data_IF_930013631605
#
_entry.id   IF_930013631605
#
_cell.length_a   1.000
_cell.length_b   1.000
_cell.length_c   1.000
_cell.angle_alpha   90.00
_cell.angle_beta   90.00
_cell.angle_gamma   90.00
#
_symmetry.space_group_name_H-M   'P 1'
#
loop_
_entity.id
_entity.type
_entity.pdbx_description
1 polymer ?
#
# COMPACT_ATOMS: atom_id res chain seq x y z
N UNK A 1 -2.53 -5.46 -14.06
CA UNK A 1 -3.87 -5.42 -12.94
C UNK A 1 -4.78 -5.09 -14.12
N UNK A 2 -6.47 -5.32 -13.71
CA UNK A 2 -7.30 -5.49 -14.22
C UNK A 2 -7.40 -3.71 -14.33
N UNK A 3 -8.10 -3.21 -14.78
CA UNK A 3 -8.77 -2.03 -14.84
C UNK A 3 -9.42 -1.94 -13.48
N UNK A 4 -10.55 -2.16 -13.56
CA UNK A 4 -11.25 -2.19 -11.86
C UNK A 4 -11.01 -2.13 -10.66
N UNK A 5 -9.95 -3.25 -10.52
CA UNK A 5 -9.15 -3.67 -9.36
C UNK A 5 -8.01 -2.59 -9.45
N UNK A 6 -7.50 -1.79 -10.68
CA UNK A 6 -6.89 -0.67 -10.38
C UNK A 6 -7.55 0.66 -9.79
N UNK A 7 -8.75 0.84 -10.46
CA UNK A 7 -9.41 2.06 -9.93
C UNK A 7 -10.03 2.14 -8.70
N UNK A 8 -10.35 0.76 -7.78
CA UNK A 8 -11.09 0.71 -6.38
C UNK A 8 -9.92 0.65 -6.11
N UNK A 9 -8.52 -0.14 -5.97
CA UNK A 9 -7.65 0.42 -5.02
C UNK A 9 -7.24 1.73 -4.46
N UNK A 10 -6.90 2.23 -6.07
CA UNK A 10 -6.73 3.60 -6.10
C UNK A 10 -7.29 4.56 -4.94
N UNK A 11 -8.88 4.25 -5.46
CA UNK A 11 -9.74 5.29 -4.60
C UNK A 11 -9.22 4.65 -3.14
N UNK A 12 -9.21 3.46 -2.59
CA UNK A 12 -9.13 2.92 -1.27
C UNK A 12 -7.93 3.78 -1.01
N UNK A 13 -6.92 3.78 -1.43
CA UNK A 13 -5.44 3.74 -0.88
C UNK A 13 -5.74 5.66 -1.01
N UNK A 14 -6.60 6.30 -1.77
CA UNK A 14 -6.67 8.05 -2.01
C UNK A 14 -7.16 8.48 -0.81
N UNK A 15 -8.73 7.91 -0.56
CA UNK A 15 -9.33 7.87 0.77
C UNK A 15 -8.45 7.67 1.80
N UNK A 16 -8.29 6.67 2.19
CA UNK A 16 -7.02 6.65 3.12
C UNK A 16 -6.21 7.40 3.46
N UNK A 17 -5.70 8.13 2.17
CA UNK A 17 -4.26 9.11 2.69
C UNK A 17 -5.34 10.40 2.86
N UNK A 18 -6.37 10.63 2.54
CA UNK A 18 -6.89 11.76 2.50
C UNK A 18 -7.91 12.17 3.88
N UNK A 19 -8.15 10.94 4.79
CA UNK A 19 -8.78 10.63 6.09
C UNK A 19 -7.88 10.31 6.95
N UNK A 20 -6.43 10.41 6.74
CA UNK A 20 -5.01 10.43 8.01
C UNK A 20 -5.25 8.66 8.20
N UNK A 21 -5.69 7.79 7.71
CA UNK A 21 -5.80 6.29 8.05
C UNK A 21 -4.77 5.99 7.23
N UNK A 22 -3.63 6.12 6.32
CA UNK A 22 -3.10 5.47 5.90
C UNK A 22 -1.59 4.95 6.44
N UNK A 23 -1.38 6.01 7.19
CA UNK A 23 0.17 5.58 7.85
C UNK A 23 -0.27 4.64 8.85
N UNK A 24 -1.35 4.06 9.41
CA UNK A 24 -1.33 3.57 10.61
C UNK A 24 -1.83 2.48 9.82
N UNK A 25 -2.29 2.00 8.40
CA UNK A 25 -2.45 0.60 7.76
C UNK A 25 -1.43 0.31 7.42
N UNK A 26 -0.35 0.65 6.15
CA UNK A 26 0.24 0.76 5.50
C UNK A 26 1.61 1.16 5.97
N UNK A 27 2.00 1.91 7.18
CA UNK A 27 3.24 2.43 7.77
C UNK A 27 3.66 3.52 7.11
N UNK A 28 4.92 3.68 7.77
CA UNK A 28 5.83 5.37 6.76
C UNK A 28 5.94 4.82 5.65
N UNK A 29 6.51 3.75 5.12
CA UNK A 29 7.14 3.52 3.96
C UNK A 29 5.90 3.68 2.44
N UNK A 30 4.83 3.68 2.74
CA UNK A 30 4.11 4.17 1.73
C UNK A 30 3.75 5.01 2.36
N UNK A 31 3.89 6.12 2.53
CA UNK A 31 3.87 7.93 2.64
C UNK A 31 4.20 8.55 1.89
N UNK A 32 5.41 8.37 0.76
CA UNK A 32 5.99 8.82 -0.30
C UNK A 32 5.25 8.31 -1.54
N UNK A 33 4.88 7.38 -1.60
CA UNK A 33 4.04 6.43 -2.33
C UNK A 33 2.00 6.84 -2.70
N UNK A 34 1.80 7.36 -1.83
CA UNK A 34 0.49 7.93 -1.01
C UNK A 34 0.25 9.34 -1.59
N UNK A 35 1.07 10.19 -1.22
CA UNK A 35 1.04 11.57 -1.92
C UNK A 35 1.79 11.34 -3.28
N UNK A 36 2.24 10.85 -3.71
CA UNK A 36 2.41 10.62 -5.48
C UNK A 36 1.41 9.90 -5.95
N UNK A 37 0.56 9.07 -5.60
CA UNK A 37 -0.82 8.37 -5.42
C UNK A 37 -1.85 10.02 -5.97
N UNK A 38 -1.93 10.19 -4.65
CA UNK A 38 -2.96 11.47 -4.53
C UNK A 38 -2.25 12.87 -5.40
N UNK A 39 -1.43 13.26 -5.86
CA UNK A 39 -0.92 14.26 -6.77
C UNK A 39 -1.07 14.07 -7.99
N UNK A 40 -0.67 12.49 -8.58
CA UNK A 40 -1.68 12.05 -9.75
C UNK A 40 -2.48 12.21 -10.00
N UNK A 41 -3.78 11.75 -9.26
CA UNK A 41 -5.10 11.99 -9.32
C UNK A 41 -5.55 13.12 -8.68
N UNK A 42 -5.04 14.25 -8.09
CA UNK A 42 -5.15 15.42 -8.47
C UNK A 42 -4.59 16.27 -9.76
N UNK A 43 -3.75 16.33 -10.23
CA UNK A 43 -3.31 16.44 -11.32
C UNK A 43 -4.17 16.20 -12.51
N UNK A 44 -4.73 14.79 -12.83
CA UNK A 44 -5.99 14.77 -13.84
C UNK A 44 -7.14 15.45 -13.53
N UNK A 45 -7.53 15.22 -12.17
CA UNK A 45 -9.21 15.64 -11.75
C UNK A 45 -9.29 16.65 -10.88
N UNK A 46 -8.17 17.87 -10.96
CA UNK A 46 -8.12 18.68 -9.46
C UNK A 46 -9.14 19.87 -9.96
N UNK A 47 -9.83 19.95 -11.03
CA UNK A 47 -11.18 20.73 -11.41
C UNK A 47 -12.73 19.69 -11.54
N UNK A 48 -12.43 18.47 -11.07
CA UNK A 48 -13.49 17.71 -11.16
C UNK A 48 -13.82 17.28 -9.38
N UNK A 49 -15.94 17.34 -9.49
CA UNK A 49 -16.12 17.15 -7.94
C UNK A 49 -15.86 15.77 -7.46
N UNK A 50 -16.03 14.50 -8.23
CA UNK A 50 -15.44 13.55 -7.95
C UNK A 50 -14.75 13.24 -7.00
N UNK A 51 -13.50 14.46 -7.04
CA UNK A 51 -12.26 14.39 -6.12
C UNK A 51 -12.39 14.72 -4.60
N UNK A 52 -12.90 16.10 -4.73
CA UNK A 52 -13.37 16.74 -3.55
C UNK A 52 -14.61 16.22 -2.74
N UNK A 53 -15.63 15.18 -3.61
CA UNK A 53 -16.67 14.42 -2.81
C UNK A 53 -15.95 13.23 -2.81
N UNK A 54 -14.99 12.68 -3.13
CA UNK A 54 -14.35 11.17 -3.40
C UNK A 54 -14.41 10.62 -1.64
N UNK A 55 -14.47 11.25 -0.83
CA UNK A 55 -14.52 10.58 1.06
C UNK A 55 -16.10 10.72 0.86
N UNK A 56 -17.03 11.63 0.61
CA UNK A 56 -18.67 10.97 0.64
C UNK A 56 -19.24 10.13 -0.33
N UNK A 57 -18.38 9.99 -1.48
CA UNK A 57 -19.14 9.04 -3.12
C UNK A 57 -17.31 8.70 -4.01
N UNK A 58 -16.84 7.78 -3.19
CA UNK A 58 -15.87 6.78 -3.86
C UNK A 58 -16.26 6.61 -5.39
N UNK A 59 -17.55 6.03 -5.54
CA UNK A 59 -17.58 5.11 -6.51
C UNK A 59 -17.88 6.11 -7.86
N UNK A 60 -17.99 7.38 -7.71
CA UNK A 60 -18.05 8.83 -8.75
C UNK A 60 -16.46 8.91 -9.00
N UNK A 61 -15.61 9.05 -8.08
CA UNK A 61 -13.87 8.52 -8.41
C UNK A 61 -13.22 7.68 -9.09
N UNK A 62 -13.66 6.60 -8.74
CA UNK A 62 -13.71 5.06 -9.40
C UNK A 62 -13.99 5.07 -10.79
N UNK A 63 -15.30 5.65 -11.04
CA UNK A 63 -15.92 5.51 -12.28
C UNK A 63 -15.17 6.85 -13.48
N UNK A 64 -15.07 7.82 -12.64
CA UNK A 64 -14.11 8.69 -13.32
C UNK A 64 -12.75 8.43 -13.80
N UNK A 65 -11.92 7.75 -12.93
CA UNK A 65 -10.93 6.64 -13.29
C UNK A 65 -10.99 5.86 -14.34
N UNK A 66 -11.79 4.84 -14.01
CA UNK A 66 -12.37 3.62 -15.46
C UNK A 66 -12.34 4.37 -16.99
N UNK A 67 -12.71 5.50 -16.39
CA UNK A 67 -12.97 6.30 -17.60
C UNK A 67 -11.87 7.39 -18.12
N UNK A 68 -11.14 7.33 -17.83
CA UNK A 68 -9.61 8.15 -18.43
C UNK A 68 -8.62 7.37 -18.67
N UNK A 69 -8.38 6.31 -17.48
CA UNK A 69 -7.31 5.49 -17.95
C UNK A 69 -7.27 4.89 -19.11
N UNK A 70 -8.15 3.85 -20.01
CA UNK A 70 -7.48 3.79 -21.74
C UNK A 70 -7.66 4.88 -21.83
N UNK A 71 -8.09 6.33 -22.21
CA UNK A 71 -7.75 7.13 -22.65
C UNK A 71 -6.67 8.08 -22.93
N UNK A 72 -5.80 7.81 -21.45
CA UNK A 72 -4.51 8.28 -20.93
C UNK A 72 -3.91 7.41 -20.21
N UNK A 73 -2.40 6.85 -21.68
CA UNK A 73 -1.70 5.48 -21.23
C UNK A 73 -0.55 5.90 -19.64
N UNK A 74 -0.30 7.21 -19.80
CA UNK A 74 0.85 7.65 -18.97
C UNK A 74 0.14 7.45 -17.65
N UNK A 75 -1.13 8.44 -17.61
CA UNK A 75 -1.71 8.51 -16.47
C UNK A 75 -1.91 6.39 -15.89
N UNK A 76 -2.50 5.69 -16.68
CA UNK A 76 -2.53 4.46 -15.91
C UNK A 76 -1.51 4.11 -15.56
N UNK A 77 -0.45 4.27 -16.30
CA UNK A 77 0.66 3.59 -15.67
C UNK A 77 1.07 3.74 -14.55
N UNK A 78 1.30 5.25 -14.30
CA UNK A 78 1.79 5.83 -12.88
C UNK A 78 0.98 5.03 -12.41
N UNK A 79 -0.53 5.48 -12.15
CA UNK A 79 -1.40 4.52 -11.43
C UNK A 79 -1.19 3.36 -11.00
N UNK A 80 -0.68 2.00 -12.38
CA UNK A 80 -0.94 0.96 -11.72
C UNK A 80 1.06 0.81 -11.36
N UNK A 81 1.87 1.47 -11.15
CA UNK A 81 3.22 1.35 -10.69
C UNK A 81 2.67 1.94 -9.06
N UNK A 82 2.52 3.05 -8.97
CA UNK A 82 2.00 3.41 -7.29
C UNK A 82 1.39 2.34 -6.49
N UNK A 83 -0.18 2.20 -7.00
CA UNK A 83 -0.58 1.27 -6.82
C UNK A 83 -0.17 -0.54 -6.36
N UNK A 84 0.59 -1.17 -7.97
CA UNK A 84 1.13 -1.80 -7.43
C UNK A 84 2.12 -2.02 -6.07
N UNK A 85 2.93 -1.29 -5.90
CA UNK A 85 3.91 -0.39 -5.15
C UNK A 85 3.52 -0.44 -3.44
N UNK A 86 2.15 0.26 -3.60
CA UNK A 86 1.27 -0.06 -2.44
C UNK A 86 0.71 -1.23 -1.75
N UNK A 87 0.20 -1.84 -3.04
CA UNK A 87 -0.13 -3.59 -2.45
C UNK A 87 1.00 -4.42 -1.61
N UNK A 88 2.37 -3.99 -2.43
CA UNK A 88 3.10 -5.19 -2.08
C UNK A 88 3.40 -4.23 -0.40
N UNK A 89 3.49 -3.05 0.06
CA UNK A 89 4.08 -2.98 0.84
C UNK A 89 2.72 -3.03 1.53
N UNK A 90 1.32 -3.23 1.42
CA UNK A 90 0.00 -4.02 2.35
C UNK A 90 0.42 -5.42 2.61
N UNK A 91 1.26 -6.11 1.30
CA UNK A 91 0.86 -7.37 1.96
C UNK A 91 2.07 -7.87 2.37
N UNK A 92 3.21 -7.17 3.26
CA UNK A 92 4.35 -7.00 3.73
C UNK A 92 4.15 -6.58 4.89
N UNK A 93 3.18 -5.62 5.03
CA UNK A 93 2.77 -5.33 6.88
C UNK A 93 1.79 -6.27 6.97
N UNK A 94 0.64 -6.86 6.14
CA UNK A 94 -0.51 -7.82 6.49
C UNK A 94 0.33 -9.11 6.72
N UNK A 95 1.46 -9.28 5.99
CA UNK A 95 2.42 -10.83 6.21
C UNK A 95 3.23 -10.31 7.43
N UNK A 96 3.15 -9.96 8.67
CA UNK A 96 3.67 -10.56 9.82
C UNK A 96 4.37 -11.86 10.13
N UNK A 97 4.29 -12.79 8.85
CA UNK A 97 5.17 -13.88 9.10
C UNK A 97 6.19 -12.99 8.23
N UNK A 98 7.60 -13.07 8.22
CA UNK A 98 8.87 -12.50 7.99
C UNK A 98 8.80 -13.61 7.34
N UNK A 99 9.05 -13.47 5.60
CA UNK A 99 9.35 -14.27 4.48
C UNK A 99 11.16 -13.58 4.80
N UNK A 100 11.93 -14.30 5.82
CA UNK A 100 12.97 -14.41 5.41
C UNK A 100 13.35 -15.20 3.92
N UNK A 101 13.46 -14.54 3.40
CA UNK A 101 14.44 -14.55 2.03
C UNK A 101 15.72 -14.95 2.22
N UNK A 102 15.93 -16.39 3.22
CA UNK A 102 16.95 -17.30 3.31
C UNK A 102 17.88 -17.37 2.37
N UNK A 103 18.25 -16.63 0.99
CA UNK A 103 19.01 -16.50 0.24
C UNK A 103 20.44 -16.87 0.68
N UNK A 104 20.56 -18.07 1.80
CA UNK A 104 22.09 -18.38 2.46
C UNK A 104 21.42 -19.34 3.41
N UNK A 105 21.51 -20.24 3.04
CA UNK A 105 21.55 -21.45 3.50
C UNK A 105 21.34 -21.82 5.68
N UNK A 106 20.80 -22.31 5.67
CA UNK A 106 20.41 -22.26 7.37
C UNK A 106 19.08 -21.74 7.66
N UNK A 107 18.25 -22.77 8.23
CA UNK A 107 17.32 -22.66 9.24
C UNK A 107 15.55 -22.58 8.96
N UNK A 108 14.96 -23.75 8.77
CA UNK A 108 14.05 -23.94 8.87
C UNK A 108 13.04 -23.47 9.18
N UNK A 109 11.77 -23.14 8.41
CA UNK A 109 10.25 -23.12 8.80
C UNK A 109 9.83 -23.35 10.26
N UNK A 110 8.71 -23.18 11.20
CA UNK A 110 7.65 -23.63 11.50
C UNK A 110 7.98 -22.86 12.87
N UNK A 111 7.43 -21.74 13.38
CA UNK A 111 7.03 -21.82 14.54
C UNK A 111 5.48 -21.92 15.04
N UNK A 112 5.08 -23.00 15.93
CA UNK A 112 3.94 -22.56 16.72
C UNK A 112 4.69 -22.60 18.44
N UNK A 113 3.96 -21.89 19.10
CA UNK A 113 4.28 -21.98 20.86
C UNK A 113 5.03 -20.96 21.42
N UNK A 114 5.16 -19.92 21.82
CA UNK A 114 4.49 -19.15 22.80
C UNK A 114 5.60 -20.05 23.79
N UNK A 115 6.53 -20.12 23.98
CA UNK A 115 6.97 -20.15 25.49
C UNK A 115 8.73 -19.08 25.67
N UNK A 116 8.51 -18.05 26.06
CA UNK A 116 9.51 -17.20 27.18
C UNK A 116 10.40 -17.93 27.71
N UNK A 117 11.62 -17.62 27.42
CA UNK A 117 12.74 -18.25 28.38
C UNK A 117 13.81 -16.87 27.71
N UNK A 118 13.94 -16.15 28.70
CA UNK A 118 15.17 -15.23 28.62
C UNK A 118 16.75 -16.03 29.39
N UNK A 119 17.31 -16.09 28.79
CA UNK A 119 18.71 -16.64 28.95
C UNK A 119 19.42 -15.47 29.20
N UNK A 120 19.59 -15.28 30.59
CA UNK A 120 20.32 -14.19 31.12
C UNK A 120 22.18 -15.09 30.26
N UNK A 121 22.55 -13.90 29.79
CA UNK A 121 24.55 -13.87 29.25
C UNK A 121 24.91 -13.74 30.59
N UNK A 122 25.65 -14.81 31.30
CA UNK A 122 26.84 -14.02 31.78
C UNK A 122 27.92 -14.99 31.03
N UNK A 123 28.54 -13.98 30.63
CA UNK A 123 29.78 -14.25 29.39
C UNK A 123 30.76 -14.37 30.63
N UNK A 124 31.78 -15.25 30.98
CA UNK A 124 33.10 -15.24 31.58
C UNK A 124 34.29 -14.69 30.59
N UNK A 125 34.61 -13.83 30.96
CA UNK A 125 35.95 -13.48 30.73
C UNK A 125 37.05 -13.11 32.29
N UNK A 126 37.92 -13.79 31.82
CA UNK A 126 39.19 -14.11 33.33
C UNK A 126 39.34 -13.95 34.26
#
# INVERSE_FOLDING_TARGET
>A
MLLETLAAKSVEYFILQVTGGALQKLGADSKDYLQKLVGVIYTYFAARKEVQEATQNPEALKAAIIREAPNNIVFREELESLVSKLIQIEETQNSGTVNQVSSGFGANINAPQNQGYIAGENQYFR
#
